data_IF_901840159124
#
_entry.id   IF_901840159124
#
_cell.length_a   1.000
_cell.length_b   1.000
_cell.length_c   1.000
_cell.angle_alpha   90.00
_cell.angle_beta   90.00
_cell.angle_gamma   90.00
#
_symmetry.space_group_name_H-M   'P 1'
#
loop_
_entity.id
_entity.type
_entity.pdbx_description
1 polymer ?
#
# COMPACT_ATOMS: atom_id res chain seq x y z
N UNK A 1 -1.88 1.38 22.32
CA UNK A 1 -0.99 -0.04 21.65
C UNK A 1 -2.07 -0.06 20.57
N UNK A 2 -1.29 0.08 18.98
CA UNK A 2 -2.22 -0.62 18.42
C UNK A 2 -1.62 -1.38 17.58
N UNK A 3 -2.35 -2.41 17.57
CA UNK A 3 -1.76 -4.31 17.71
C UNK A 3 -2.20 -4.45 16.48
N UNK A 4 -3.47 -4.30 15.17
CA UNK A 4 -4.13 -4.11 13.85
C UNK A 4 -2.42 -3.71 13.05
N UNK A 5 -2.39 -4.31 11.60
CA UNK A 5 -1.22 -4.15 10.96
C UNK A 5 -1.62 -2.73 9.90
N UNK A 6 -1.01 -1.84 9.48
CA UNK A 6 -1.61 -0.73 8.92
C UNK A 6 -1.65 -1.28 7.45
N UNK A 7 -2.61 -1.25 6.99
CA UNK A 7 -2.70 -1.68 5.40
C UNK A 7 -1.67 -0.74 4.30
N UNK A 8 -1.12 -0.98 4.04
CA UNK A 8 0.02 -0.41 2.90
C UNK A 8 -0.29 0.35 1.86
N UNK A 9 -1.93 -0.07 1.61
CA UNK A 9 -2.57 0.97 0.56
C UNK A 9 -2.54 2.23 0.38
N UNK A 10 -2.29 2.93 -0.55
CA UNK A 10 -2.37 4.77 -0.53
C UNK A 10 -1.00 4.85 0.29
N UNK A 11 -0.06 4.40 0.89
CA UNK A 11 1.03 5.17 1.07
C UNK A 11 2.03 5.56 0.00
N UNK A 12 2.93 6.62 0.44
CA UNK A 12 3.43 7.30 -0.17
C UNK A 12 4.35 6.52 -1.27
N UNK A 13 5.04 5.17 -1.23
CA UNK A 13 5.77 4.60 -2.01
C UNK A 13 4.89 4.05 -3.06
N UNK A 14 3.93 3.32 -2.72
CA UNK A 14 2.81 2.65 -3.37
C UNK A 14 2.92 3.68 -4.19
N UNK A 15 1.90 4.80 -3.73
CA UNK A 15 1.70 6.28 -4.63
C UNK A 15 2.96 5.91 -5.80
N UNK A 16 4.42 6.72 -5.26
CA UNK A 16 5.74 6.84 -6.18
C UNK A 16 5.52 5.46 -7.35
N UNK A 17 5.55 4.38 -6.84
CA UNK A 17 5.61 3.00 -8.16
C UNK A 17 4.72 2.79 -8.82
N UNK A 18 3.08 3.23 -8.59
CA UNK A 18 2.20 3.35 -9.61
C UNK A 18 2.33 4.18 -10.21
N UNK A 19 2.75 5.73 -10.35
CA UNK A 19 3.10 6.98 -11.38
C UNK A 19 4.24 6.44 -11.82
N UNK A 20 5.22 5.51 -11.31
CA UNK A 20 6.53 5.13 -12.21
C UNK A 20 5.89 4.02 -13.26
N UNK A 21 5.03 3.10 -12.97
CA UNK A 21 4.84 2.10 -13.81
C UNK A 21 3.55 2.64 -14.96
N UNK A 22 2.51 3.65 -14.31
CA UNK A 22 1.99 4.78 -15.56
C UNK A 22 2.58 5.13 -16.37
N UNK A 23 3.60 6.24 -15.56
CA UNK A 23 4.96 6.72 -16.55
C UNK A 23 5.47 6.15 -17.91
N UNK A 24 6.43 4.88 -16.99
CA UNK A 24 6.74 4.27 -18.35
C UNK A 24 6.02 3.40 -19.03
N UNK A 25 4.65 2.64 -18.89
CA UNK A 25 3.96 1.95 -19.71
C UNK A 25 3.80 2.68 -20.86
N UNK A 26 2.92 3.95 -20.40
CA UNK A 26 2.84 5.05 -21.40
C UNK A 26 4.08 5.72 -22.59
N UNK A 27 5.44 5.27 -21.92
CA UNK A 27 6.56 5.62 -22.82
C UNK A 27 6.58 4.36 -23.48
N UNK A 28 6.30 3.31 -23.24
CA UNK A 28 6.68 2.07 -23.98
C UNK A 28 5.82 1.91 -24.90
N UNK A 29 4.02 1.73 -24.53
CA UNK A 29 3.18 1.88 -25.35
C UNK A 29 3.61 2.44 -26.89
N UNK A 30 4.11 3.80 -27.25
CA UNK A 30 4.42 4.87 -27.99
C UNK A 30 5.23 3.97 -28.68
N UNK A 31 4.25 3.85 -30.15
CA UNK A 31 4.57 3.62 -31.74
C UNK A 31 6.34 4.16 -32.05
N UNK A 32 6.49 5.33 -31.70
CA UNK A 32 8.16 5.80 -32.49
C UNK A 32 9.05 5.40 -31.50
N UNK A 33 9.86 5.11 -32.30
CA UNK A 33 11.38 4.41 -31.62
C UNK A 33 11.97 5.53 -30.88
N UNK A 34 11.19 6.78 -30.47
CA UNK A 34 12.62 7.37 -28.82
C UNK A 34 11.34 7.18 -27.79
N UNK A 35 12.29 6.89 -26.48
CA UNK A 35 10.98 7.04 -25.20
C UNK A 35 10.91 7.81 -24.78
N UNK A 36 9.91 8.49 -24.81
CA UNK A 36 9.41 9.91 -24.18
C UNK A 36 7.87 9.66 -23.44
N UNK A 37 8.08 10.52 -22.25
CA UNK A 37 7.30 10.89 -21.03
C UNK A 37 6.30 11.76 -21.45
N UNK A 38 5.59 11.71 -20.96
CA UNK A 38 4.04 12.66 -20.92
C UNK A 38 4.95 13.67 -19.91
N UNK A 39 4.53 14.51 -20.28
CA UNK A 39 4.81 16.10 -19.25
C UNK A 39 4.14 15.67 -17.86
N UNK A 40 3.02 15.47 -17.56
CA UNK A 40 1.90 15.19 -16.66
C UNK A 40 2.75 14.62 -15.50
N UNK A 41 2.83 13.39 -16.35
CA UNK A 41 3.16 11.92 -15.72
C UNK A 41 4.86 12.20 -14.93
N UNK A 42 5.71 13.03 -16.05
CA UNK A 42 6.85 13.50 -14.93
C UNK A 42 6.73 14.42 -14.12
N UNK A 43 6.03 15.67 -13.93
CA UNK A 43 5.52 16.23 -13.19
C UNK A 43 5.23 15.94 -11.85
N UNK A 44 3.92 14.81 -12.07
CA UNK A 44 3.70 13.99 -10.78
C UNK A 44 4.75 12.69 -10.10
N UNK A 45 5.66 12.41 -10.91
CA UNK A 45 6.90 12.02 -10.22
C UNK A 45 7.85 12.83 -9.09
N UNK A 46 7.89 14.32 -9.61
CA UNK A 46 9.06 14.92 -9.91
C UNK A 46 8.50 16.01 -8.41
N UNK A 47 7.44 15.99 -8.24
CA UNK A 47 6.78 16.59 -6.73
C UNK A 47 6.32 15.44 -5.85
N UNK A 48 6.83 14.72 -6.13
CA UNK A 48 6.47 13.53 -5.45
C UNK A 48 6.70 13.93 -3.75
N UNK A 49 6.47 13.76 -2.74
CA UNK A 49 7.17 14.04 -1.29
C UNK A 49 8.47 12.68 -1.07
N UNK A 50 8.50 11.43 -1.78
CA UNK A 50 9.82 10.91 -1.42
C UNK A 50 10.89 11.08 -2.90
N UNK A 51 10.37 11.94 -3.41
CA UNK A 51 11.11 12.56 -4.91
C UNK A 51 12.01 13.90 -4.42
N UNK A 52 10.62 14.79 -4.68
CA UNK A 52 11.22 16.58 -4.39
C UNK A 52 11.91 16.94 -3.87
N UNK A 53 12.21 16.69 -2.59
CA UNK A 53 13.81 16.74 -1.25
C UNK A 53 14.66 16.67 -1.68
N UNK A 54 14.84 15.04 -2.49
CA UNK A 54 16.06 14.76 -2.55
C UNK A 54 16.62 14.63 -4.04
N UNK A 55 15.73 15.08 -5.17
CA UNK A 55 16.18 15.19 -5.90
C UNK A 55 16.42 16.87 -6.83
N UNK A 56 16.88 17.45 -5.70
CA UNK A 56 16.72 19.18 -6.42
C UNK A 56 15.63 19.38 -7.44
N UNK A 57 14.38 19.19 -7.68
CA UNK A 57 13.94 19.06 -8.90
C UNK A 57 13.02 20.24 -9.39
N UNK A 58 12.99 21.38 -8.13
CA UNK A 58 12.36 22.62 -8.31
C UNK A 58 12.58 23.54 -9.93
N UNK A 59 14.08 23.21 -10.38
CA UNK A 59 14.30 24.17 -11.21
C UNK A 59 13.91 23.45 -12.61
N UNK A 60 14.16 22.10 -12.51
CA UNK A 60 13.16 21.40 -14.05
C UNK A 60 11.93 21.44 -13.92
N UNK A 61 11.13 21.26 -12.84
CA UNK A 61 9.79 21.64 -12.86
C UNK A 61 9.61 23.14 -13.52
N UNK A 62 10.11 24.03 -12.66
CA UNK A 62 10.22 25.07 -13.86
C UNK A 62 10.49 25.17 -15.12
N UNK A 63 11.29 24.79 -15.71
CA UNK A 63 11.87 24.60 -17.03
C UNK A 63 10.93 23.96 -17.91
N UNK A 64 10.05 22.97 -17.47
CA UNK A 64 9.31 22.12 -17.99
C UNK A 64 7.82 22.52 -18.07
N UNK A 65 7.57 23.39 -17.54
CA UNK A 65 6.79 24.60 -17.43
C UNK A 65 6.72 25.88 -18.17
N UNK A 66 7.46 26.40 -18.31
CA UNK A 66 8.24 27.52 -18.98
C UNK A 66 8.06 26.76 -20.68
N UNK A 67 8.37 26.21 -21.04
CA UNK A 67 9.16 25.83 -22.36
C UNK A 67 7.62 24.95 -23.00
N UNK A 68 6.68 24.73 -21.91
CA UNK A 68 5.60 24.05 -22.80
C UNK A 68 5.72 22.39 -23.00
N UNK A 69 6.76 21.84 -22.76
CA UNK A 69 7.09 20.44 -23.13
C UNK A 69 5.46 20.17 -23.03
N UNK A 70 4.89 19.11 -24.03
CA UNK A 70 3.54 18.22 -23.92
C UNK A 70 4.52 16.80 -23.82
N UNK A 71 5.74 16.69 -24.67
CA UNK A 71 6.47 15.48 -24.49
C UNK A 71 8.18 15.99 -24.12
N UNK A 72 8.25 14.81 -23.20
CA UNK A 72 9.84 15.05 -23.13
C UNK A 72 10.85 13.77 -23.74
N UNK A 73 11.60 13.85 -24.45
CA UNK A 73 12.22 12.35 -24.69
C UNK A 73 13.48 12.00 -23.26
N UNK A 74 13.30 10.84 -22.99
CA UNK A 74 14.32 10.48 -22.15
C UNK A 74 15.55 11.28 -21.63
N UNK A 75 16.26 11.44 -23.39
CA UNK A 75 17.63 11.89 -22.95
C UNK A 75 17.88 13.55 -22.75
N UNK A 76 16.80 13.91 -22.80
CA UNK A 76 16.63 14.95 -23.14
C UNK A 76 16.38 15.92 -21.53
N UNK A 77 15.63 14.92 -20.97
CA UNK A 77 14.90 15.23 -19.39
C UNK A 77 16.60 14.68 -18.54
N UNK A 78 17.21 13.64 -19.35
CA UNK A 78 18.49 13.86 -18.02
C UNK A 78 19.46 14.94 -18.89
N UNK A 79 19.54 15.85 -19.55
CA UNK A 79 20.33 16.54 -20.18
C UNK A 79 20.02 17.80 -19.14
N UNK A 80 18.78 18.07 -19.07
CA UNK A 80 18.08 19.20 -18.80
C UNK A 80 18.09 19.20 -16.72
N UNK A 81 18.60 18.33 -16.42
CA UNK A 81 19.33 17.57 -15.07
C UNK A 81 21.12 18.06 -14.46
N UNK A 82 20.96 19.26 -15.09
CA UNK A 82 22.53 19.52 -14.45
C UNK A 82 23.46 19.07 -13.57
N UNK A 83 22.70 18.83 -12.42
CA UNK A 83 22.83 17.50 -11.38
C UNK A 83 21.91 16.33 -11.01
N UNK A 84 22.28 15.33 -12.08
CA UNK A 84 21.50 13.90 -12.33
C UNK A 84 21.97 13.19 -10.47
N UNK A 85 20.77 13.77 -9.62
CA UNK A 85 21.43 12.42 -8.57
C UNK A 85 20.87 11.06 -9.11
N UNK A 86 21.57 10.12 -8.29
CA UNK A 86 21.29 8.15 -8.52
C UNK A 86 19.86 7.83 -8.65
N UNK A 87 19.04 9.28 -7.65
CA UNK A 87 17.77 9.20 -7.11
C UNK A 87 16.94 9.48 -8.69
N UNK A 88 17.36 10.67 -9.77
CA UNK A 88 16.60 11.26 -10.47
C UNK A 88 17.15 10.23 -11.47
N UNK A 89 18.40 9.02 -11.52
CA UNK A 89 18.58 8.06 -12.62
C UNK A 89 17.70 7.51 -12.50
N UNK A 90 17.37 6.50 -11.77
CA UNK A 90 17.01 5.71 -11.01
C UNK A 90 15.32 6.23 -11.70
N UNK A 91 15.19 6.89 -11.27
CA UNK A 91 13.72 7.41 -11.58
C UNK A 91 13.02 7.39 -13.07
N UNK A 92 14.04 7.82 -14.14
CA UNK A 92 14.16 8.18 -15.77
C UNK A 92 14.86 7.40 -16.21
N UNK A 93 15.35 6.44 -16.13
CA UNK A 93 16.01 5.84 -16.89
C UNK A 93 15.15 5.02 -17.62
N UNK A 94 15.44 4.56 -18.98
CA UNK A 94 14.87 3.48 -19.97
C UNK A 94 14.47 2.42 -19.40
N UNK A 95 13.13 1.90 -18.71
CA UNK A 95 13.36 0.63 -18.42
C UNK A 95 13.14 -0.71 -19.72
N UNK A 96 14.30 -1.54 -19.38
CA UNK A 96 14.60 -2.89 -20.16
C UNK A 96 13.29 -3.70 -20.46
N UNK A 97 12.94 -4.25 -21.61
CA UNK A 97 11.78 -5.02 -21.68
C UNK A 97 11.94 -6.47 -20.64
N UNK A 98 11.44 -7.27 -20.12
CA UNK A 98 11.15 -8.22 -18.75
C UNK A 98 10.65 -7.54 -17.87
N UNK A 99 10.25 -8.89 -16.92
CA UNK A 99 10.08 -8.50 -15.33
C UNK A 99 10.54 -8.04 -14.51
N UNK A 100 12.26 -9.15 -14.78
CA UNK A 100 13.12 -8.64 -13.61
C UNK A 100 13.99 -7.18 -13.74
N UNK A 101 14.09 -6.96 -15.04
CA UNK A 101 14.85 -5.81 -14.66
C UNK A 101 14.19 -4.72 -14.14
N UNK A 102 13.01 -4.71 -14.69
CA UNK A 102 11.90 -3.55 -13.92
C UNK A 102 11.65 -3.43 -12.92
N UNK A 103 11.98 -4.66 -12.09
CA UNK A 103 11.79 -4.73 -10.33
C UNK A 103 13.09 -4.71 -9.67
N UNK A 104 14.29 -5.13 -10.40
CA UNK A 104 15.16 -4.72 -9.90
C UNK A 104 15.41 -3.23 -10.05
N UNK A 105 15.19 -2.49 -10.94
CA UNK A 105 15.54 -0.82 -10.82
C UNK A 105 14.16 -0.39 -9.82
N UNK A 106 13.03 -1.24 -9.45
CA UNK A 106 12.41 -0.76 -8.67
C UNK A 106 12.97 -0.60 -7.07
N UNK A 107 13.39 -2.21 -7.15
CA UNK A 107 14.38 -2.46 -5.86
C UNK A 107 15.61 -1.24 -5.36
N UNK A 108 16.37 -0.81 -6.55
CA UNK A 108 17.34 -0.33 -6.59
C UNK A 108 16.91 1.11 -5.99
N UNK A 109 15.62 1.91 -6.28
CA UNK A 109 14.99 3.19 -6.33
C UNK A 109 14.18 2.81 -5.13
N UNK A 110 14.01 2.61 -4.19
CA UNK A 110 13.57 1.61 -2.80
C UNK A 110 14.35 1.76 -1.78
N UNK A 111 16.09 1.51 -2.05
CA UNK A 111 16.97 1.29 -1.49
C UNK A 111 17.66 2.56 -1.25
N UNK A 112 17.31 3.07 -2.72
CA UNK A 112 17.99 5.06 -2.34
C UNK A 112 16.92 5.61 -1.37
N UNK A 113 15.85 5.75 -1.84
CA UNK A 113 14.65 6.50 -1.03
C UNK A 113 15.29 5.76 0.33
N UNK A 114 15.11 4.57 0.48
CA UNK A 114 15.02 4.13 2.65
C UNK A 114 16.56 5.02 3.12
N UNK A 115 17.34 4.90 2.39
CA UNK A 115 18.60 5.73 2.34
C UNK A 115 18.96 7.33 2.77
N UNK A 116 17.70 7.70 1.90
CA UNK A 116 17.55 9.15 2.19
C UNK A 116 16.58 9.98 3.36
N UNK A 117 15.81 8.90 3.52
CA UNK A 117 15.04 9.18 4.55
C UNK A 117 15.55 9.04 5.49
N UNK A 118 15.48 10.16 6.79
CA UNK A 118 16.14 10.31 8.38
C UNK A 118 15.54 9.10 9.26
N UNK A 119 15.80 9.07 10.26
CA UNK A 119 14.94 8.81 11.37
C UNK A 119 14.33 9.56 12.74
N UNK A 120 14.62 11.45 12.22
CA UNK A 120 14.72 12.49 12.86
C UNK A 120 13.01 12.09 13.43
N UNK A 121 11.90 12.23 12.55
CA UNK A 121 10.44 11.72 12.57
C UNK A 121 9.78 11.20 12.92
N UNK A 122 8.57 11.06 13.02
CA UNK A 122 7.75 9.50 13.82
C UNK A 122 7.45 8.91 11.93
N UNK A 123 7.12 10.17 11.49
CA UNK A 123 6.59 10.12 9.54
C UNK A 123 7.42 9.31 8.94
N UNK A 124 8.47 9.81 8.96
CA UNK A 124 9.65 9.44 8.07
C UNK A 124 9.90 8.27 8.71
N UNK A 125 9.79 7.62 10.00
CA UNK A 125 10.37 5.93 10.47
C UNK A 125 8.81 5.31 9.90
N UNK A 126 7.66 5.72 9.86
CA UNK A 126 6.37 4.93 9.27
C UNK A 126 6.70 5.22 7.29
N UNK A 127 6.88 6.19 6.97
CA UNK A 127 7.35 5.89 5.40
C UNK A 127 8.57 4.84 5.46
N UNK A 128 9.81 5.18 5.81
CA UNK A 128 10.43 4.03 5.55
C UNK A 128 10.54 2.58 6.31
N UNK A 129 9.37 2.49 7.23
CA UNK A 129 8.56 0.70 6.92
C UNK A 129 8.10 0.41 6.19
N UNK A 130 7.14 1.36 5.38
CA UNK A 130 6.33 1.09 4.31
C UNK A 130 7.42 0.64 2.72
N UNK A 131 8.35 1.78 2.75
CA UNK A 131 9.41 1.44 1.58
C UNK A 131 10.12 -0.02 2.24
N UNK A 132 10.39 0.01 2.93
CA UNK A 132 11.00 -1.55 3.34
C UNK A 132 9.90 -3.32 3.54
N UNK A 133 9.09 -2.64 3.78
CA UNK A 133 7.63 -3.70 3.25
C UNK A 133 7.42 -4.09 1.58
N UNK A 134 7.07 -2.54 1.30
CA UNK A 134 7.11 -2.66 -0.57
C UNK A 134 8.61 -3.50 -1.25
N UNK A 135 9.43 -2.88 -0.83
CA UNK A 135 11.23 -3.66 -0.91
C UNK A 135 10.73 -4.97 -0.78
N UNK A 136 10.68 -5.59 0.08
CA UNK A 136 9.99 -7.20 0.44
C UNK A 136 9.47 -7.84 -0.74
N UNK A 137 8.65 -7.32 -0.96
CA UNK A 137 8.03 -7.75 -2.11
C UNK A 137 8.29 -7.67 -3.50
N UNK A 138 8.75 -6.54 -3.75
CA UNK A 138 9.42 -6.25 -4.58
C UNK A 138 10.42 -7.93 -4.74
N UNK A 139 11.28 -7.86 -3.99
CA UNK A 139 12.57 -8.87 -3.79
C UNK A 139 11.49 -10.48 -3.79
N UNK A 140 10.47 -10.64 -3.15
CA UNK A 140 9.66 -11.63 -3.61
C UNK A 140 9.51 -12.10 -5.01
N UNK A 141 8.86 -11.01 -5.53
CA UNK A 141 8.66 -11.16 -6.87
C UNK A 141 9.31 -11.68 -8.24
N UNK A 142 10.99 -11.01 -7.96
CA UNK A 142 12.46 -11.05 -8.39
C UNK A 142 12.56 -12.50 -8.05
N UNK A 143 12.85 -12.68 -6.59
CA UNK A 143 12.94 -14.70 -6.45
C UNK A 143 12.06 -15.48 -7.41
N UNK A 144 10.91 -14.91 -7.62
CA UNK A 144 9.78 -15.72 -8.26
C UNK A 144 10.06 -15.70 -9.35
N UNK A 145 9.95 -14.92 -10.01
CA UNK A 145 10.48 -14.58 -11.17
C UNK A 145 11.46 -15.53 -12.33
N UNK A 146 12.74 -15.15 -11.39
CA UNK A 146 14.31 -15.54 -11.35
C UNK A 146 13.97 -17.08 -12.00
N UNK A 147 13.22 -17.93 -11.07
CA UNK A 147 12.54 -19.33 -11.13
C UNK A 147 11.57 -19.96 -12.08
N UNK A 148 10.56 -18.50 -12.98
CA UNK A 148 9.90 -18.99 -13.73
C UNK A 148 9.40 -18.63 -14.81
N UNK A 149 8.80 -18.74 -16.07
CA UNK A 149 8.46 -17.85 -16.91
C UNK A 149 8.38 -16.54 -17.02
N UNK A 150 8.94 -16.24 -17.63
CA UNK A 150 9.34 -13.97 -17.74
C UNK A 150 7.41 -13.72 -18.06
N UNK A 151 7.27 -12.82 -17.32
CA UNK A 151 6.08 -11.80 -18.10
C UNK A 151 7.23 -10.77 -18.72
N UNK A 152 6.49 -10.99 -20.37
CA UNK A 152 6.54 -9.78 -20.98
C UNK A 152 6.56 -8.50 -21.36
N UNK A 153 5.60 -8.41 -20.89
CA UNK A 153 4.01 -7.21 -20.59
C UNK A 153 4.24 -6.44 -19.23
N UNK A 154 4.70 -5.27 -19.45
CA UNK A 154 4.92 -3.93 -17.89
C UNK A 154 3.27 -3.84 -17.14
N UNK A 155 2.56 -4.40 -18.40
CA UNK A 155 0.94 -3.89 -17.63
C UNK A 155 0.45 -5.40 -16.95
N UNK A 156 0.92 -6.25 -17.14
CA UNK A 156 0.88 -7.86 -16.66
C UNK A 156 1.58 -7.83 -15.30
N UNK A 157 2.74 -7.03 -15.42
CA UNK A 157 3.25 -7.38 -14.49
C UNK A 157 2.91 -6.29 -12.96
N UNK A 158 2.06 -4.75 -13.37
CA UNK A 158 1.80 -3.81 -12.91
C UNK A 158 0.50 -4.57 -12.10
N UNK A 159 -0.22 -5.59 -12.44
CA UNK A 159 -1.21 -5.98 -12.39
C UNK A 159 -0.73 -7.65 -11.14
N UNK A 160 -0.53 -7.93 -11.14
CA UNK A 160 0.63 -8.70 -10.05
C UNK A 160 1.02 -7.80 -9.60
N UNK A 161 1.77 -7.04 -9.19
CA UNK A 161 2.09 -5.92 -8.76
C UNK A 161 1.10 -5.67 -7.23
N UNK A 162 0.34 -5.26 -8.19
CA UNK A 162 -0.97 -4.36 -6.84
C UNK A 162 -1.74 -5.63 -6.62
N UNK A 163 -2.08 -6.60 -6.92
CA UNK A 163 -2.78 -7.66 -6.15
C UNK A 163 -1.52 -8.49 -5.15
N UNK A 164 -0.36 -8.66 -5.20
CA UNK A 164 1.01 -8.91 -3.71
C UNK A 164 0.74 -7.81 -2.72
N UNK A 165 0.91 -6.42 -3.43
CA UNK A 165 1.16 -5.07 -2.50
C UNK A 165 -0.25 -5.08 -1.75
N UNK A 166 -1.45 -5.66 -2.18
CA UNK A 166 -2.27 -5.32 -1.12
C UNK A 166 -2.78 -6.37 -0.01
N UNK A 167 -1.70 -7.23 -0.13
CA UNK A 167 -1.60 -8.13 0.77
C UNK A 167 -0.60 -7.88 2.06
N UNK A 168 0.66 -6.79 1.55
CA UNK A 168 1.72 -6.10 2.21
C UNK A 168 0.98 -5.32 3.48
N UNK A 169 1.20 -5.70 4.58
CA UNK A 169 0.87 -5.26 5.71
C UNK A 169 2.15 -4.35 6.70
N UNK A 170 2.31 -3.35 7.20
CA UNK A 170 3.20 -2.93 8.37
C UNK A 170 2.59 -3.27 9.66
N UNK A 171 3.27 -4.27 10.49
CA UNK A 171 2.69 -4.63 11.82
C UNK A 171 3.32 -3.40 12.75
N UNK A 172 2.10 -3.21 13.41
CA UNK A 172 2.79 -1.91 14.66
C UNK A 172 3.66 -2.89 15.59
N UNK A 173 4.54 -2.21 15.79
CA UNK A 173 5.08 -3.15 17.20
C UNK A 173 4.53 -2.36 18.61
N UNK A 174 4.21 -3.21 19.44
CA UNK A 174 3.51 -2.72 20.36
C UNK A 174 3.50 -3.55 21.74
N UNK A 175 3.39 -3.41 22.94
CA UNK A 175 2.95 -4.01 24.08
C UNK A 175 1.75 -4.39 24.32
N UNK A 176 1.69 -5.74 24.01
CA UNK A 176 0.05 -6.40 24.05
C UNK A 176 -0.51 -6.04 24.79
N UNK A 177 0.10 -6.18 26.21
CA UNK A 177 -0.78 -6.18 27.68
C UNK A 177 -0.58 -4.56 28.05
N UNK A 178 -0.19 -3.20 27.68
CA UNK A 178 0.38 -1.80 28.17
C UNK A 178 -0.64 -1.05 27.55
N UNK A 179 -1.27 -0.02 28.66
CA UNK A 179 -1.94 1.02 28.08
C UNK A 179 -2.74 0.27 27.06
N UNK A 180 -3.31 1.97 26.78
CA UNK A 180 -4.68 1.77 25.05
C UNK A 180 -4.41 0.84 24.69
N UNK A 181 -5.40 -0.04 24.22
CA UNK A 181 -5.37 -1.09 23.42
C UNK A 181 -6.80 -1.06 22.39
N UNK A 182 -6.34 -1.12 21.06
CA UNK A 182 -6.90 -0.75 19.82
C UNK A 182 -7.43 -1.75 19.28
N UNK A 183 -8.05 -2.64 18.53
CA UNK A 183 -8.19 -4.26 19.02
C UNK A 183 -9.67 -4.28 18.17
N UNK A 184 -9.99 -5.13 17.02
CA UNK A 184 -10.76 -5.66 16.92
C UNK A 184 -11.82 -6.61 17.82
N UNK A 185 -13.33 -7.04 17.34
CA UNK A 185 -13.91 -7.62 18.57
C UNK A 185 -13.33 -9.18 18.65
N UNK A 186 -12.67 -9.54 17.46
CA UNK A 186 -12.17 -11.15 17.51
C UNK A 186 -10.64 -10.66 17.94
N UNK A 187 -9.93 -9.92 17.69
CA UNK A 187 -8.54 -9.87 18.54
C UNK A 187 -8.61 -9.85 20.08
N UNK A 188 -9.79 -9.31 20.75
CA UNK A 188 -10.22 -9.49 22.29
C UNK A 188 -10.33 -10.56 22.72
N UNK A 189 -10.17 -11.55 22.22
CA UNK A 189 -10.62 -13.06 22.66
C UNK A 189 -9.49 -13.49 23.97
N UNK A 190 -10.41 -14.08 25.00
CA UNK A 190 -9.06 -14.27 26.06
C UNK A 190 -8.41 -13.15 26.69
N UNK A 191 -8.90 -12.02 26.39
CA UNK A 191 -8.02 -10.66 26.85
C UNK A 191 -9.45 -10.11 27.96
N UNK A 192 -9.04 -9.38 29.19
CA UNK A 192 -9.76 -8.79 29.89
C UNK A 192 -9.59 -7.50 30.22
N UNK A 193 -10.45 -6.31 30.43
CA UNK A 193 -10.44 -4.80 30.41
C UNK A 193 -10.81 -4.46 31.33
N UNK A 194 -10.49 -3.79 32.12
CA UNK A 194 -11.15 -2.66 33.64
C UNK A 194 -12.38 -2.00 32.76
N UNK A 195 -11.65 -1.15 31.65
CA UNK A 195 -12.24 -0.53 30.77
C UNK A 195 -12.46 -1.09 29.31
N UNK A 196 -14.20 -0.41 29.11
CA UNK A 196 -14.03 -0.86 27.60
C UNK A 196 -15.07 -0.24 27.10
N UNK A 197 -14.37 0.56 25.77
CA UNK A 197 -14.68 1.80 24.84
C UNK A 197 -15.06 0.72 23.65
N UNK A 198 -16.80 0.84 22.79
CA UNK A 198 -16.70 0.10 21.95
C UNK A 198 -17.50 0.93 21.22
N UNK A 199 -16.73 1.28 19.84
CA UNK A 199 -17.08 1.95 18.68
C UNK A 199 -18.05 1.46 17.59
N UNK A 200 -19.37 2.29 17.00
CA UNK A 200 -19.55 1.85 15.77
C UNK A 200 -20.91 0.83 16.36
N UNK A 201 -21.69 1.08 17.45
CA UNK A 201 -22.71 0.35 17.90
C UNK A 201 -23.60 0.60 17.11
N UNK A 202 -23.69 0.46 15.97
CA UNK A 202 -24.72 0.55 14.91
C UNK A 202 -25.38 -0.61 14.44
N UNK A 203 -26.90 -0.48 14.28
CA UNK A 203 -27.49 -1.33 13.64
C UNK A 203 -27.29 -1.89 12.53
N UNK A 204 -27.24 -3.56 11.84
CA UNK A 204 -26.49 -3.58 11.30
C UNK A 204 -24.82 -3.74 10.70
N UNK A 205 -24.59 -3.07 11.43
CA UNK A 205 -22.74 -2.53 11.75
C UNK A 205 -22.32 -3.42 13.06
N UNK A 206 -22.30 -3.71 14.13
CA UNK A 206 -21.95 -4.37 15.35
C UNK A 206 -23.14 -4.16 16.65
N UNK A 207 -23.38 -5.62 17.30
CA UNK A 207 -22.84 -6.88 16.79
C UNK A 207 -22.90 -7.31 14.97
N UNK A 208 -22.17 -7.74 14.92
CA UNK A 208 -22.18 -8.24 12.97
C UNK A 208 -23.24 -9.20 12.76
N UNK A 209 -24.30 -8.57 12.58
CA UNK A 209 -25.85 -9.35 12.04
C UNK A 209 -25.42 -8.99 10.19
N UNK A 210 -25.61 -9.92 9.61
CA UNK A 210 -25.74 -9.87 7.70
C UNK A 210 -24.61 -10.24 7.21
N UNK A 211 -24.15 -11.32 6.90
CA UNK A 211 -24.08 -12.00 6.05
C UNK A 211 -23.38 -11.62 4.65
N UNK A 212 -21.90 -12.38 4.22
CA UNK A 212 -21.61 -12.45 2.83
C UNK A 212 -22.19 -12.91 2.34
N UNK A 213 -22.77 -12.01 0.90
CA UNK A 213 -23.40 -13.22 -0.19
C UNK A 213 -22.77 -14.34 -1.07
N UNK A 214 -23.05 -15.66 -0.14
CA UNK A 214 -22.09 -16.85 -0.97
C UNK A 214 -22.68 -17.47 -2.10
N UNK A 215 -21.82 -17.58 -2.74
CA UNK A 215 -22.17 -18.76 -4.20
C UNK A 215 -22.84 -19.87 -3.73
N UNK A 216 -22.71 -20.25 -2.58
CA UNK A 216 -23.52 -21.88 -2.36
C UNK A 216 -25.06 -21.26 -0.96
N UNK A 217 -26.08 -21.68 -1.71
CA UNK A 217 -27.15 -21.72 -1.06
C UNK A 217 -27.49 -21.73 0.41
N UNK A 218 -27.71 -21.00 1.11
CA UNK A 218 -28.25 -21.34 2.51
C UNK A 218 -28.61 -22.36 2.59
N UNK A 219 -29.57 -23.53 2.16
CA UNK A 219 -30.42 -24.83 1.76
C UNK A 219 -28.82 -25.70 2.10
N UNK A 220 -28.19 -25.40 0.68
CA UNK A 220 -27.08 -26.19 0.70
C UNK A 220 -26.01 -26.44 1.79
N UNK A 221 -25.99 -25.35 2.14
CA UNK A 221 -25.06 -25.56 3.32
C UNK A 221 -25.04 -26.25 4.66
N UNK A 222 -26.92 -25.82 5.33
CA UNK A 222 -27.65 -26.78 6.09
C UNK A 222 -26.85 -28.20 5.57
N UNK A 223 -27.59 -28.91 4.73
CA UNK A 223 -27.32 -29.80 4.44
C UNK A 223 -26.42 -30.70 4.15
N UNK A 224 -25.10 -29.89 3.44
CA UNK A 224 -23.83 -30.46 3.89
C UNK A 224 -23.34 -30.01 5.35
N UNK A 225 -24.05 -29.48 6.65
CA UNK A 225 -23.23 -29.17 7.60
C UNK A 225 -22.36 -28.39 7.16
N UNK A 226 -22.00 -27.54 6.84
CA UNK A 226 -21.05 -26.14 6.05
C UNK A 226 -21.29 -24.89 7.18
N UNK A 227 -20.70 -24.11 7.87
CA UNK A 227 -20.97 -22.96 8.90
C UNK A 227 -21.85 -21.89 7.87
N UNK A 228 -22.93 -21.04 8.28
CA UNK A 228 -23.99 -20.50 7.98
C UNK A 228 -23.28 -19.12 8.85
N UNK A 229 -24.46 -17.81 8.42
CA UNK A 229 -24.12 -17.02 8.81
C UNK A 229 -24.85 -17.19 10.77
N UNK A 230 -25.26 -17.99 10.63
CA UNK A 230 -25.79 -17.87 12.42
C UNK A 230 -24.28 -18.53 13.15
N UNK A 231 -24.19 -19.39 13.00
CA UNK A 231 -22.64 -19.61 13.24
C UNK A 231 -21.12 -18.58 13.52
N UNK A 232 -21.36 -17.89 12.85
CA UNK A 232 -20.75 -16.31 12.56
C UNK A 232 -21.26 -15.14 13.84
N UNK A 233 -22.95 -14.78 13.22
CA UNK A 233 -22.75 -13.84 14.50
C UNK A 233 -22.88 -14.70 16.10
N UNK A 234 -23.01 -15.81 16.06
CA UNK A 234 -22.69 -16.63 17.45
C UNK A 234 -21.30 -16.45 17.69
N UNK A 235 -20.43 -16.28 16.65
CA UNK A 235 -19.03 -16.20 17.74
C UNK A 235 -19.01 -15.09 17.51
N UNK A 236 -19.78 -13.86 17.16
CA UNK A 236 -19.49 -11.89 17.52
C UNK A 236 -20.15 -12.00 18.75
N UNK A 237 -21.41 -12.50 18.81
CA UNK A 237 -22.02 -12.15 20.20
C UNK A 237 -20.88 -12.59 21.28
N UNK A 238 -20.94 -13.82 21.27
CA UNK A 238 -20.00 -14.43 21.97
C UNK A 238 -18.69 -13.94 22.46
N UNK A 239 -17.80 -13.13 22.06
CA UNK A 239 -17.14 -12.38 21.83
C UNK A 239 -17.21 -11.06 22.55
N UNK A 240 -18.70 -10.80 22.00
CA UNK A 240 -19.26 -9.34 22.21
C UNK A 240 -19.30 -9.47 24.05
N UNK A 241 -20.41 -10.22 24.54
CA UNK A 241 -20.34 -10.73 25.69
C UNK A 241 -19.60 -11.00 26.58
N UNK A 242 -18.52 -12.03 26.41
CA UNK A 242 -17.39 -12.40 26.70
C UNK A 242 -16.33 -10.87 27.23
N UNK A 243 -16.41 -9.66 26.18
CA UNK A 243 -15.54 -8.65 26.45
C UNK A 243 -16.28 -7.63 27.42
N UNK A 244 -17.58 -7.43 28.13
CA UNK A 244 -18.15 -6.93 28.56
C UNK A 244 -18.27 -7.58 29.88
N UNK A 245 -18.29 -8.74 30.32
CA UNK A 245 -18.08 -9.54 31.68
C UNK A 245 -17.78 -9.53 32.43
N UNK A 246 -16.28 -9.22 32.40
CA UNK A 246 -15.46 -8.52 33.20
C UNK A 246 -15.15 -7.00 33.39
N UNK A 247 -15.63 -6.19 32.59
CA UNK A 247 -15.34 -4.86 32.39
C UNK A 247 -16.16 -3.66 33.51
N UNK A 248 -15.39 -3.25 34.28
CA UNK A 248 -15.99 -2.02 35.46
C UNK A 248 -16.36 -1.23 34.77
N UNK A 249 -16.04 -0.56 33.65
CA UNK A 249 -16.58 0.41 32.90
C UNK A 249 -16.79 0.04 31.52
N UNK A 250 -18.07 0.80 30.95
CA UNK A 250 -18.31 0.00 29.25
C UNK A 250 -18.71 1.49 29.53
N UNK A 251 -18.24 1.41 27.82
CA UNK A 251 -18.95 3.04 26.77
C UNK A 251 -19.38 2.42 25.31
N UNK A 252 -20.42 2.19 25.23
CA UNK A 252 -20.67 2.03 23.67
C UNK A 252 -21.37 3.29 22.77
N UNK A 253 -20.58 3.56 21.93
CA UNK A 253 -20.52 4.79 21.00
C UNK A 253 -21.11 4.37 19.93
N UNK A 254 -22.25 4.99 19.43
CA UNK A 254 -23.16 4.98 18.36
C UNK A 254 -23.58 6.31 17.42
N UNK A 255 -23.94 5.92 16.33
CA UNK A 255 -24.20 7.23 15.48
C UNK A 255 -25.70 7.23 15.69
N UNK A 256 -26.05 8.59 16.14
CA UNK A 256 -27.63 8.77 15.84
C UNK A 256 -28.16 9.24 14.58
N UNK A 257 -27.54 9.79 13.61
CA UNK A 257 -27.55 9.93 11.92
C UNK A 257 -27.56 8.51 10.93
N UNK A 258 -28.37 8.12 10.01
CA UNK A 258 -28.61 7.31 9.44
C UNK A 258 -28.13 7.26 8.11
#
# INVERSE_FOLDING_TARGET
>A
NITMGYSGKNNPAQILIAKLFKMHTNALSRKNSSYVFYYKDVLDVLTHPLVEPYALTNDLVKIINQNNYTFIAHNKLLELSENSSELFLLLFQKWEKGSIPVLETISELLQTIKLNLSNDNEEEKITKAFVFAIFKVINKLINYYSKHEHIDKIETLYAIYKQVIDLAEVSFEGEPLNGLQIMGVLESRVLDFETVIVTSMNEGKFPAGKSQNSFIPYDVKKELGLPTFKEKDAIYTYHFYHLLQRAKNIYLLYNTES
#
